data_IF_690268042669
#
_entry.id   IF_690268042669
#
_cell.length_a   1.000
_cell.length_b   1.000
_cell.length_c   1.000
_cell.angle_alpha   90.00
_cell.angle_beta   90.00
_cell.angle_gamma   90.00
#
_symmetry.space_group_name_H-M   'P 1'
#
loop_
_entity.id
_entity.type
_entity.pdbx_description
1 polymer ?
#
# COMPACT_ATOMS: atom_id res chain seq x y z
N UNK A 1 -5.71 -8.04 12.96
CA UNK A 1 -6.53 -8.05 11.74
C UNK A 1 -7.86 -8.37 12.07
N UNK A 2 -9.00 -7.81 11.25
CA UNK A 2 -10.34 -8.25 11.34
C UNK A 2 -10.38 -10.18 11.01
N UNK A 3 -9.85 -10.32 9.67
CA UNK A 3 -9.76 -11.85 9.15
C UNK A 3 -9.36 -12.49 9.55
N UNK A 4 -8.38 -12.37 10.91
CA UNK A 4 -7.36 -13.03 11.66
C UNK A 4 -8.64 -13.60 12.72
N UNK A 5 -9.48 -12.75 13.10
CA UNK A 5 -10.48 -13.00 14.26
C UNK A 5 -11.47 -13.78 13.57
N UNK A 6 -12.21 -13.18 12.25
CA UNK A 6 -12.95 -14.33 11.85
C UNK A 6 -12.72 -16.00 11.74
N UNK A 7 -11.18 -16.40 11.12
CA UNK A 7 -10.86 -17.65 11.31
C UNK A 7 -10.71 -18.30 12.32
N UNK A 8 -10.80 -17.54 13.61
CA UNK A 8 -10.56 -17.86 14.90
C UNK A 8 -12.61 -18.28 15.10
N UNK A 9 -13.28 -17.84 14.54
CA UNK A 9 -14.61 -17.71 15.19
C UNK A 9 -15.41 -18.80 14.43
N UNK A 10 -16.27 -19.62 15.24
CA UNK A 10 -16.92 -20.83 14.73
C UNK A 10 -18.03 -20.57 13.73
N UNK A 11 -18.41 -19.51 13.58
CA UNK A 11 -19.67 -18.90 12.74
C UNK A 11 -18.68 -17.92 11.86
N UNK A 12 -17.69 -17.65 11.27
CA UNK A 12 -17.34 -16.80 10.34
C UNK A 12 -15.88 -17.86 9.64
N UNK A 13 -15.34 -18.43 10.54
CA UNK A 13 -13.98 -19.19 9.88
C UNK A 13 -14.53 -19.54 8.21
N UNK A 14 -15.29 -19.84 7.69
CA UNK A 14 -15.83 -20.44 6.20
C UNK A 14 -15.89 -19.39 5.43
N UNK A 15 -15.98 -18.09 5.98
CA UNK A 15 -15.85 -17.26 4.92
C UNK A 15 -14.99 -17.04 4.25
N UNK A 16 -14.31 -16.78 2.27
CA UNK A 16 -13.61 -16.76 2.21
C UNK A 16 -13.59 -14.76 2.04
N UNK A 17 -11.99 -14.37 2.30
CA UNK A 17 -12.03 -13.02 2.49
C UNK A 17 -11.01 -12.52 1.77
N UNK A 18 -11.12 -11.11 0.52
CA UNK A 18 -10.31 -10.40 -0.08
C UNK A 18 -9.42 -9.34 0.81
N UNK A 19 -8.58 -9.22 0.67
CA UNK A 19 -7.90 -7.33 1.31
C UNK A 19 -7.57 -6.71 0.27
N UNK A 20 -7.92 -5.40 0.11
CA UNK A 20 -7.89 -4.22 -0.36
C UNK A 20 -7.08 -3.16 0.62
N UNK A 21 -6.02 -2.70 0.57
CA UNK A 21 -5.12 -1.88 1.67
C UNK A 21 -4.34 -0.72 1.22
N UNK A 22 -4.46 0.56 1.98
CA UNK A 22 -3.69 1.30 1.45
C UNK A 22 -2.60 1.89 2.55
N UNK A 23 -1.16 1.30 2.31
CA UNK A 23 -0.19 1.96 2.91
C UNK A 23 -0.65 1.41 4.81
N UNK A 24 -0.24 -0.06 4.88
CA UNK A 24 -1.26 -0.50 6.28
C UNK A 24 -0.30 -0.17 7.11
N UNK A 25 -0.65 1.01 7.82
CA UNK A 25 0.36 0.81 9.15
C UNK A 25 -0.37 0.68 10.47
N UNK A 26 0.55 -0.07 11.19
CA UNK A 26 -0.24 -0.84 12.18
C UNK A 26 -0.42 0.04 13.61
N UNK A 27 0.79 1.36 13.62
CA UNK A 27 1.49 2.15 14.59
C UNK A 27 2.09 1.43 15.19
N UNK A 28 3.46 2.40 16.12
CA UNK A 28 4.43 2.13 16.88
C UNK A 28 4.21 1.13 17.92
N UNK A 29 4.93 -0.03 18.19
CA UNK A 29 4.60 -1.16 19.31
C UNK A 29 3.44 -2.11 18.65
N UNK A 30 2.63 -2.01 17.62
CA UNK A 30 2.08 -2.54 17.03
C UNK A 30 2.02 -4.01 16.18
N UNK A 31 3.83 -4.35 16.54
CA UNK A 31 3.77 -5.72 15.12
C UNK A 31 3.13 -6.93 15.81
N UNK A 32 2.33 -7.40 17.21
CA UNK A 32 2.17 -8.47 16.95
C UNK A 32 1.64 -9.81 15.89
N UNK A 33 1.77 -10.91 16.10
CA UNK A 33 1.42 -11.31 15.03
C UNK A 33 0.10 -11.57 14.45
N UNK A 34 -0.78 -11.57 14.85
CA UNK A 34 -2.42 -11.15 14.73
C UNK A 34 -2.64 -9.56 13.96
N UNK A 35 -1.54 -9.14 13.90
CA UNK A 35 -1.80 -7.43 12.98
C UNK A 35 -0.58 -7.45 12.01
N UNK A 36 0.36 -8.82 11.82
CA UNK A 36 1.32 -8.64 10.62
C UNK A 36 1.13 -9.90 10.10
N UNK A 37 0.48 -10.58 10.46
CA UNK A 37 0.47 -12.07 9.47
C UNK A 37 -0.75 -12.35 9.33
N UNK A 38 -1.43 -12.83 7.71
CA UNK A 38 -2.78 -13.20 7.82
C UNK A 38 -3.08 -14.53 7.33
N UNK A 39 -4.42 -15.32 7.75
CA UNK A 39 -4.70 -16.46 7.96
C UNK A 39 -5.18 -17.02 6.46
N UNK A 40 -5.29 -18.58 6.22
CA UNK A 40 -5.95 -19.44 4.63
C UNK A 40 -7.08 -18.76 4.52
N UNK A 41 -8.01 -18.34 5.26
CA UNK A 41 -9.48 -17.77 4.94
C UNK A 41 -8.95 -16.19 4.19
N UNK A 42 -7.98 -15.53 3.81
CA UNK A 42 -7.93 -14.99 2.67
C UNK A 42 -7.02 -15.42 1.24
N UNK A 43 -8.34 -15.09 0.64
CA UNK A 43 -8.40 -15.50 -1.20
C UNK A 43 -7.27 -14.65 -1.59
N UNK A 44 -7.37 -13.25 -1.79
CA UNK A 44 -6.73 -12.34 -2.53
C UNK A 44 -6.16 -11.35 -1.17
N UNK A 45 -5.08 -10.83 -1.34
CA UNK A 45 -4.17 -9.97 -0.88
C UNK A 45 -3.92 -9.08 -1.56
N UNK A 46 -4.58 -7.49 -2.16
CA UNK A 46 -3.46 -6.34 -2.65
C UNK A 46 -3.83 -5.07 -1.98
N UNK A 47 -2.32 -4.80 -2.01
CA UNK A 47 -1.82 -3.57 -1.35
C UNK A 47 -0.85 -2.22 -2.15
N UNK A 48 -1.57 -1.37 -1.88
CA UNK A 48 -0.68 -0.28 -2.37
C UNK A 48 0.22 0.25 -1.24
N UNK A 49 1.48 0.59 -1.99
CA UNK A 49 2.50 1.09 -0.58
C UNK A 49 2.87 2.29 -1.18
N UNK A 50 3.22 2.98 -0.09
CA UNK A 50 3.69 4.75 -0.73
C UNK A 50 5.51 4.42 -0.20
N UNK A 51 6.22 3.99 -1.63
CA UNK A 51 7.45 3.95 -1.38
C UNK A 51 8.28 5.18 -0.85
N UNK A 52 7.75 6.59 -1.13
CA UNK A 52 8.43 7.50 -0.54
C UNK A 52 8.43 8.43 0.92
N UNK A 53 7.06 7.46 1.15
CA UNK A 53 6.84 7.62 2.70
C UNK A 53 8.22 7.59 3.77
N UNK A 54 8.56 8.63 4.61
CA UNK A 54 9.99 8.34 5.58
C UNK A 54 9.83 8.57 7.03
N UNK A 55 8.17 9.15 7.56
CA UNK A 55 7.95 9.35 8.68
C UNK A 55 8.14 8.43 9.52
N UNK A 56 9.40 8.57 11.04
CA UNK A 56 9.36 7.30 12.16
C UNK A 56 7.71 7.26 12.77
N UNK A 57 7.63 5.75 12.69
CA UNK A 57 6.58 5.37 13.36
C UNK A 57 5.53 4.72 12.15
N UNK A 58 5.71 5.29 10.76
CA UNK A 58 4.44 4.93 9.38
C UNK A 58 5.35 3.45 9.02
N UNK A 59 6.17 3.14 9.64
CA UNK A 59 6.86 1.47 9.03
C UNK A 59 5.24 0.77 8.72
N UNK A 60 5.15 0.62 7.48
CA UNK A 60 3.90 -0.48 6.93
C UNK A 60 4.15 -1.57 7.15
N UNK A 61 3.42 -2.69 6.65
CA UNK A 61 3.66 -4.36 7.13
C UNK A 61 2.93 -4.25 5.62
N UNK A 62 4.05 -5.21 5.38
CA UNK A 62 4.03 -6.88 4.43
C UNK A 62 3.73 -7.81 5.52
N UNK A 63 2.10 -8.13 5.26
CA UNK A 63 2.03 -9.06 5.97
C UNK A 63 2.66 -11.03 5.73
N UNK A 64 3.25 -11.56 6.99
CA UNK A 64 3.71 -13.17 6.52
C UNK A 64 2.25 -13.36 5.54
N UNK A 65 2.13 -14.42 4.58
CA UNK A 65 1.02 -15.26 4.38
C UNK A 65 0.84 -16.69 3.82
N UNK A 66 -0.60 -16.91 3.87
CA UNK A 66 -0.08 -18.69 4.01
C UNK A 66 -0.22 -19.08 2.34
N UNK A 67 0.46 -20.11 1.73
CA UNK A 67 0.78 -20.42 0.69
C UNK A 67 -0.14 -20.43 -0.43
N UNK A 68 -1.75 -20.50 0.11
CA UNK A 68 -3.20 -20.32 -0.62
C UNK A 68 -3.27 -18.92 -0.43
N UNK A 69 -2.87 -18.27 -0.38
CA UNK A 69 -3.49 -16.36 -0.56
C UNK A 69 -2.86 -16.17 -2.11
N UNK A 70 -3.38 -15.52 -2.41
CA UNK A 70 -2.64 -14.78 -3.84
C UNK A 70 -2.55 -13.19 -2.89
N UNK A 71 -0.99 -12.77 -3.46
CA UNK A 71 -0.10 -11.92 -2.85
C UNK A 71 -0.43 -10.85 -3.98
N UNK A 72 -0.62 -9.34 -4.22
CA UNK A 72 -0.15 -8.46 -4.80
C UNK A 72 0.42 -7.17 -4.58
N UNK A 73 1.70 -6.85 -4.27
CA UNK A 73 2.37 -6.00 -3.52
C UNK A 73 2.56 -4.60 -4.45
N UNK A 74 2.18 -3.57 -4.51
CA UNK A 74 2.13 -2.46 -5.41
C UNK A 74 2.98 -1.25 -5.00
N UNK A 75 4.26 -0.83 -4.95
CA UNK A 75 4.97 -0.21 -4.34
C UNK A 75 4.80 0.99 -5.22
N UNK A 76 4.07 2.19 -4.98
CA UNK A 76 3.72 4.09 -5.50
C UNK A 76 3.91 4.88 -4.92
N UNK A 77 4.98 5.52 -6.35
CA UNK A 77 5.43 7.00 -5.54
C UNK A 77 4.39 7.57 -4.64
N UNK A 78 5.35 8.48 -3.95
CA UNK A 78 4.21 9.69 -2.76
C UNK A 78 4.26 9.04 -1.51
N UNK A 79 3.83 9.43 -0.42
CA UNK A 79 3.74 9.50 0.93
C UNK A 79 2.35 9.00 1.47
N UNK A 80 2.37 8.74 2.84
CA UNK A 80 0.57 7.82 3.01
C UNK A 80 -0.16 8.60 2.64
N UNK A 81 -0.73 9.99 2.57
CA UNK A 81 -1.46 10.30 2.58
C UNK A 81 -1.84 10.11 1.32
N UNK A 82 -1.12 10.17 0.23
CA UNK A 82 -0.47 10.46 -1.38
C UNK A 82 -1.40 9.60 -2.09
N UNK A 83 -1.39 7.85 -1.38
CA UNK A 83 -2.12 7.11 -1.78
C UNK A 83 -3.85 7.31 -1.89
N UNK A 84 -4.11 7.87 -0.97
CA UNK A 84 -5.45 8.23 -0.46
C UNK A 84 -6.32 9.43 -1.41
N UNK A 85 -4.74 10.82 -1.97
CA UNK A 85 -5.74 11.28 -2.56
C UNK A 85 -5.03 12.69 -2.33
N UNK A 86 -4.05 12.68 -1.21
CA UNK A 86 -3.33 14.27 -0.77
C UNK A 86 -2.29 14.53 -1.69
N UNK A 87 -2.40 15.26 -3.26
CA UNK A 87 -1.72 15.68 -3.71
C UNK A 87 -0.74 16.93 -3.81
N UNK A 88 -0.71 17.26 -2.12
CA UNK A 88 0.63 17.84 -1.97
C UNK A 88 1.88 17.71 -2.17
N UNK A 89 2.59 18.63 -2.60
CA UNK A 89 4.16 18.66 -3.13
C UNK A 89 5.00 17.94 -1.75
N UNK A 90 4.80 18.46 -0.89
CA UNK A 90 5.19 17.38 0.41
C UNK A 90 4.66 16.13 1.06
N UNK A 91 3.27 15.55 -0.11
CA UNK A 91 2.77 14.70 0.64
C UNK A 91 1.96 14.86 1.95
N UNK A 92 1.81 16.24 2.46
CA UNK A 92 1.16 16.62 3.27
C UNK A 92 -0.14 17.43 3.92
N UNK A 93 0.76 18.82 2.96
CA UNK A 93 -0.17 20.03 3.22
C UNK A 93 0.41 20.80 2.46
N UNK A 94 -0.61 22.21 1.50
CA UNK A 94 -0.33 22.96 0.53
C UNK A 94 -1.06 22.72 -0.96
N UNK A 95 -0.22 22.96 -1.80
CA UNK A 95 -0.43 22.97 -2.87
C UNK A 95 -0.89 21.69 -3.71
N UNK A 96 -2.07 20.89 -4.58
CA UNK A 96 -2.47 19.87 -4.76
C UNK A 96 -1.87 19.58 -6.31
N UNK A 97 -0.60 19.35 -6.24
CA UNK A 97 -0.41 19.90 -7.85
C UNK A 97 0.04 17.92 -8.40
N UNK A 98 0.17 17.00 -7.78
CA UNK A 98 0.56 15.93 -7.53
C UNK A 98 -0.92 14.64 -7.39
N UNK A 99 -1.82 15.08 -8.43
CA UNK A 99 -3.28 14.37 -8.29
C UNK A 99 -2.88 12.74 -8.52
N UNK A 100 -2.18 12.80 -9.37
CA UNK A 100 -1.64 11.31 -10.73
C UNK A 100 -1.86 10.24 -9.85
N UNK A 101 -0.97 10.22 -8.63
CA UNK A 101 -1.08 8.71 -7.94
C UNK A 101 -2.31 8.62 -7.30
N UNK A 102 -2.87 9.08 -6.54
CA UNK A 102 -4.11 9.19 -5.79
C UNK A 102 -5.28 8.58 -6.98
N UNK A 103 -4.98 9.55 -8.32
CA UNK A 103 -6.35 8.84 -9.16
C UNK A 103 -6.02 7.68 -9.66
N UNK A 104 -4.73 7.35 -10.03
CA UNK A 104 -4.36 5.73 -10.06
C UNK A 104 -4.65 5.03 -9.47
N UNK A 105 -3.74 4.95 -8.00
CA UNK A 105 -4.49 3.92 -6.81
C UNK A 105 -5.87 3.67 -6.76
N UNK A 106 -6.80 5.00 -7.16
CA UNK A 106 -8.76 5.08 -6.54
C UNK A 106 -8.73 4.45 -7.65
N UNK A 107 -8.61 4.15 -9.22
CA UNK A 107 -9.08 3.74 -10.26
C UNK A 107 -8.55 2.21 -10.35
N UNK A 108 -7.57 2.02 -10.09
CA UNK A 108 -7.11 0.20 -10.06
C UNK A 108 -7.93 -0.55 -9.10
N UNK A 109 -8.01 0.70 -7.34
CA UNK A 109 -8.58 -0.28 -6.19
C UNK A 109 -10.21 -0.79 -6.87
N UNK A 110 -11.02 0.37 -7.80
CA UNK A 110 -12.31 0.32 -7.70
C UNK A 110 -12.51 -0.37 -8.93
N UNK A 111 -11.58 -1.11 -10.22
CA UNK A 111 -11.58 -2.07 -11.07
C UNK A 111 -11.40 -3.24 -10.14
N UNK A 112 -10.89 -3.65 -8.86
CA UNK A 112 -10.37 -5.18 -8.14
C UNK A 112 -11.82 -5.09 -7.10
N UNK A 113 -11.98 -3.79 -6.69
CA UNK A 113 -12.81 -4.33 -5.96
C UNK A 113 -14.33 -4.79 -6.55
N UNK A 114 -14.60 -4.17 -7.95
CA UNK A 114 -15.89 -4.32 -8.61
C UNK A 114 -15.53 -5.60 -9.48
N UNK A 115 -14.35 -5.84 -9.44
CA UNK A 115 -14.08 -8.00 -9.99
C UNK A 115 -14.23 -8.32 -8.66
N UNK A 116 -14.19 -8.12 -7.31
CA UNK A 116 -14.36 -8.50 -5.63
C UNK A 116 -16.05 -8.70 -5.82
N UNK A 117 -17.07 -7.99 -6.56
CA UNK A 117 -18.23 -7.84 -6.67
C UNK A 117 -18.82 -6.78 -5.39
N UNK A 118 -17.81 -6.01 -5.49
CA UNK A 118 -18.58 -4.96 -4.83
C UNK A 118 -19.55 -4.06 -5.83
N UNK A 119 -20.10 -3.36 -5.13
CA UNK A 119 -20.97 -2.74 -5.59
C UNK A 119 -20.40 -0.99 -5.56
N UNK A 120 -20.27 -0.27 -6.50
CA UNK A 120 -19.64 0.90 -6.17
C UNK A 120 -20.36 2.23 -7.03
N UNK A 121 -21.44 3.07 -6.27
CA UNK A 121 -22.39 3.59 -6.81
C UNK A 121 -21.12 4.83 -7.72
N UNK A 122 -19.88 5.25 -7.45
CA UNK A 122 -19.11 6.28 -8.46
C UNK A 122 -17.90 5.73 -8.43
N UNK A 123 -17.01 5.51 -9.84
CA UNK A 123 -16.11 5.33 -10.21
C UNK A 123 -15.51 5.93 -10.98
N UNK A 124 -14.13 6.14 -11.30
CA UNK A 124 -13.46 6.64 -12.21
C UNK A 124 -13.44 5.93 -13.53
N UNK A 125 -13.25 4.17 -13.89
CA UNK A 125 -13.79 4.14 -14.87
C UNK A 125 -12.58 4.66 -16.04
N UNK A 126 -11.64 5.09 -15.77
CA UNK A 126 -10.36 5.30 -16.72
C UNK A 126 -10.18 4.70 -17.60
N UNK A 127 -9.92 4.34 -19.07
CA UNK A 127 -9.39 3.91 -20.57
C UNK A 127 -7.93 3.43 -20.15
N UNK A 128 -7.57 2.62 -20.89
CA UNK A 128 -5.75 1.86 -20.53
C UNK A 128 -4.63 3.47 -20.90
N UNK A 129 -5.88 4.19 -22.16
CA UNK A 129 -4.64 5.08 -22.55
C UNK A 129 -4.48 6.27 -21.35
N UNK A 130 -5.90 6.59 -20.35
CA UNK A 130 -5.90 7.65 -19.61
C UNK A 130 -4.94 7.08 -18.14
N UNK A 131 -4.37 5.47 -18.02
CA UNK A 131 -3.92 5.22 -17.21
C UNK A 131 -2.22 5.77 -17.70
N UNK A 132 -2.06 5.04 -18.87
CA UNK A 132 -0.50 5.43 -19.04
C UNK A 132 -0.46 7.01 -18.99
N UNK A 133 -1.31 7.91 -19.66
CA UNK A 133 -1.17 8.91 -19.19
C UNK A 133 -0.62 9.93 -17.87
N UNK A 134 -1.28 9.31 -16.74
CA UNK A 134 -0.97 9.15 -15.13
C UNK A 134 0.36 8.61 -15.20
N UNK A 135 0.68 7.28 -15.52
CA UNK A 135 1.88 6.53 -15.33
C UNK A 135 3.24 7.90 -15.90
N UNK A 136 2.72 8.42 -16.67
CA UNK A 136 3.95 8.72 -17.66
C UNK A 136 3.69 9.99 -16.82
N UNK A 137 3.12 11.10 -16.63
CA UNK A 137 2.93 12.21 -15.70
C UNK A 137 3.80 12.17 -13.93
N UNK A 138 3.43 10.69 -13.93
CA UNK A 138 3.99 10.29 -12.43
C UNK A 138 5.44 9.91 -12.73
N UNK A 139 6.30 9.42 -13.82
CA UNK A 139 7.42 9.31 -13.71
C UNK A 139 8.09 10.78 -14.63
N UNK A 140 7.58 11.53 -15.26
CA UNK A 140 7.55 12.99 -15.07
C UNK A 140 8.40 13.88 -13.84
N UNK A 141 7.85 13.38 -12.92
CA UNK A 141 7.41 14.12 -11.70
C UNK A 141 8.20 13.29 -10.39
N UNK A 142 8.97 12.09 -10.87
CA UNK A 142 9.58 11.49 -10.05
C UNK A 142 10.84 12.13 -9.29
N UNK A 143 10.98 13.07 -9.21
CA UNK A 143 11.85 14.10 -7.94
C UNK A 143 11.32 14.68 -7.08
N UNK A 144 10.05 14.57 -7.79
CA UNK A 144 8.98 15.35 -6.82
C UNK A 144 8.99 14.52 -5.66
N UNK A 145 8.33 13.33 -6.40
CA UNK A 145 8.19 12.42 -4.98
C UNK A 145 9.35 12.11 -3.93
N UNK A 146 10.98 11.54 -5.05
CA UNK A 146 11.95 11.55 -4.37
C UNK A 146 12.36 12.82 -3.14
N UNK A 147 11.81 14.53 -3.41
CA UNK A 147 11.79 15.25 -2.74
C UNK A 147 10.94 15.14 -1.30
N UNK A 148 9.73 14.38 -1.43
CA UNK A 148 9.26 14.48 -0.30
C UNK A 148 9.75 12.98 1.25
N UNK A 149 10.97 12.48 0.91
CA UNK A 149 11.58 11.88 1.11
C UNK A 149 12.33 12.73 2.96
N UNK A 150 12.02 13.91 3.03
CA UNK A 150 12.79 14.72 3.60
C UNK A 150 11.89 15.35 4.65
N UNK A 151 10.51 15.11 4.39
CA UNK A 151 8.98 15.41 5.07
C UNK A 151 8.91 14.56 5.60
N UNK A 152 8.23 15.07 7.09
CA UNK A 152 7.79 14.01 8.49
C UNK A 152 6.73 14.08 8.47
N UNK A 153 5.87 13.46 8.91
CA UNK A 153 4.51 13.67 10.18
C UNK A 153 5.19 13.84 11.75
N UNK A 154 5.91 13.34 11.82
CA UNK A 154 6.90 13.02 13.60
C UNK A 154 8.09 13.11 13.53
N UNK A 155 7.89 14.85 12.99
CA UNK A 155 9.38 15.47 12.91
C UNK A 155 10.92 14.32 12.54
N UNK A 156 11.00 13.42 12.96
CA UNK A 156 12.28 12.14 12.66
C UNK A 156 11.34 11.43 11.11
N UNK A 157 12.53 11.18 10.41
CA UNK A 157 12.57 10.26 9.57
C UNK A 157 13.40 9.16 9.32
N UNK A 158 13.25 7.64 8.72
CA UNK A 158 13.56 6.24 8.77
C UNK A 158 13.98 6.27 7.50
N UNK A 159 15.00 5.73 6.92
CA UNK A 159 15.37 5.55 5.79
C UNK A 159 16.79 4.48 5.62
N UNK A 160 16.76 3.35 4.99
CA UNK A 160 17.93 2.64 4.75
C UNK A 160 18.26 2.66 3.39
N UNK A 161 19.28 3.14 2.42
CA UNK A 161 19.98 3.43 1.73
C UNK A 161 19.13 4.03 0.56
N UNK A 162 18.13 5.14 1.03
CA UNK A 162 17.36 5.39 -0.51
C UNK A 162 15.69 4.75 0.40
N UNK A 163 15.53 3.59 0.15
CA UNK A 163 15.10 2.60 0.32
C UNK A 163 13.46 3.12 1.45
N UNK A 164 12.11 3.20 1.79
CA UNK A 164 11.27 2.80 2.54
C UNK A 164 11.64 1.88 3.91
N UNK A 165 12.31 1.66 4.76
CA UNK A 165 11.89 0.90 5.59
C UNK A 165 10.29 0.54 6.26
N UNK A 166 9.97 -1.16 5.88
CA UNK A 166 8.80 -1.63 5.56
C UNK A 166 9.19 -2.50 6.84
N UNK A 167 7.56 -3.38 7.38
CA UNK A 167 7.81 -4.47 8.26
C UNK A 167 7.28 -5.42 7.57
N UNK A 168 8.14 -7.49 7.51
CA UNK A 168 8.22 -7.97 7.01
C UNK A 168 7.54 -8.89 8.48
N UNK A 169 6.02 -8.96 8.31
CA UNK A 169 5.23 -9.80 9.46
C UNK A 169 6.01 -8.45 10.95
N UNK A 170 6.98 -9.37 11.95
CA UNK A 170 7.87 -8.55 13.13
C UNK A 170 8.93 -8.21 12.83
N UNK A 171 9.56 -7.86 11.66
CA UNK A 171 10.81 -7.88 11.19
C UNK A 171 10.90 -5.96 10.40
N UNK A 172 11.90 -5.50 10.91
CA UNK A 172 11.88 -4.09 10.13
C UNK A 172 12.80 -4.75 8.93
N UNK A 173 12.33 -4.42 7.84
CA UNK A 173 13.41 -4.80 6.35
C UNK A 173 12.92 -3.71 5.31
N UNK A 174 13.45 -3.85 4.30
CA UNK A 174 13.32 -3.06 2.90
C UNK A 174 12.57 -3.96 2.22
N UNK A 175 12.31 -3.17 1.11
CA UNK A 175 11.26 -3.86 -0.18
C UNK A 175 12.48 -4.86 -1.05
N UNK A 176 12.86 -4.45 -1.41
CA UNK A 176 14.76 -5.52 -1.90
C UNK A 176 14.98 -6.65 -1.18
N UNK A 177 15.31 -6.37 0.20
CA UNK A 177 15.30 -7.57 1.11
C UNK A 177 13.85 -8.61 1.28
N UNK A 178 12.95 -7.84 1.09
CA UNK A 178 11.54 -8.48 1.54
C UNK A 178 11.30 -9.56 -0.37
N UNK A 179 11.95 -9.04 -1.45
CA UNK A 179 11.74 -9.69 -3.04
C UNK A 179 12.54 -10.34 -2.73
N UNK A 180 13.97 -10.43 -2.14
CA UNK A 180 14.89 -11.65 -1.87
C UNK A 180 14.24 -13.14 -1.01
N UNK A 181 13.16 -13.06 -0.62
CA UNK A 181 12.45 -13.73 0.13
C UNK A 181 11.41 -14.62 -0.58
N UNK A 182 11.10 -14.32 -1.78
CA UNK A 182 10.27 -14.54 -3.19
C UNK A 182 9.21 -14.15 -2.20
N UNK A 183 8.83 -12.78 -1.87
CA UNK A 183 7.99 -11.86 -2.34
C UNK A 183 7.50 -10.90 -3.18
N UNK A 184 6.33 -11.10 -4.58
CA UNK A 184 7.19 -10.26 -5.56
C UNK A 184 6.01 -9.21 -5.67
N UNK A 185 6.94 -8.04 -6.06
CA UNK A 185 6.27 -6.52 -5.72
C UNK A 185 5.97 -6.41 -7.20
N UNK A 186 4.85 -5.90 -7.95
CA UNK A 186 4.05 -5.89 -9.20
C UNK A 186 4.87 -3.95 -9.47
N UNK A 187 5.58 -3.89 -10.45
CA UNK A 187 5.82 -2.97 -10.84
C UNK A 187 4.89 -2.27 -11.75
N UNK A 188 4.91 -0.89 -11.84
CA UNK A 188 3.92 -0.12 -12.44
C UNK A 188 4.68 1.00 -13.38
N UNK A 189 5.78 1.10 -12.46
CA UNK A 189 6.58 2.16 -13.01
C UNK A 189 8.00 1.85 -13.92
#
# INVERSE_FOLDING_TARGET
MLANKMLKDEITKHIPINICVFDPVPGMGNFQEERVSIGKNVKNYIGFYAKDERSKGFINVVPKCTSSTDVTIIPVPGRHATLVGNAALDGNSGAQDLKQVGLLVRDMAEKILTEWGVYLNNKLYFSESRIQELVKEIQQNDKKYTDMHNVSYTLLTENDNGERIVSYGDKSETYTKIESKGVHFKKIF
#
